data_IF_353551844528
#
_entry.id   IF_353551844528
#
_cell.length_a   1.000
_cell.length_b   1.000
_cell.length_c   1.000
_cell.angle_alpha   90.00
_cell.angle_beta   90.00
_cell.angle_gamma   90.00
#
_symmetry.space_group_name_H-M   'P 1'
#
loop_
_entity.id
_entity.type
_entity.pdbx_description
1 polymer ?
#
# COMPACT_ATOMS: atom_id res chain seq x y z
N UNK A 1 12.76 17.00 -18.25
CA UNK A 1 12.43 16.02 -17.03
C UNK A 1 10.75 16.66 -16.28
N UNK A 2 10.10 15.25 -16.83
CA UNK A 2 8.74 15.11 -15.96
C UNK A 2 8.81 14.58 -14.78
N UNK A 3 7.91 14.91 -13.98
CA UNK A 3 7.52 13.78 -12.67
C UNK A 3 6.43 14.06 -12.27
N UNK A 4 5.75 12.61 -11.98
CA UNK A 4 4.50 12.26 -11.19
C UNK A 4 4.54 11.39 -9.88
N UNK A 5 3.80 11.83 -9.21
CA UNK A 5 3.56 11.52 -7.89
C UNK A 5 2.40 10.88 -7.40
N UNK A 6 2.91 9.39 -6.91
CA UNK A 6 1.82 8.66 -5.77
C UNK A 6 1.70 8.21 -5.11
N UNK A 7 0.47 7.89 -4.27
CA UNK A 7 0.35 8.03 -2.81
C UNK A 7 -0.43 6.59 -2.76
N UNK A 8 0.35 5.34 -1.19
CA UNK A 8 -0.95 4.46 -1.41
C UNK A 8 -0.29 4.03 0.19
N UNK A 9 -0.49 2.98 0.56
CA UNK A 9 -0.48 2.08 1.59
C UNK A 9 -0.45 0.86 1.78
N UNK A 10 0.56 0.27 2.88
CA UNK A 10 0.12 -0.98 2.70
C UNK A 10 -0.88 -1.56 4.05
N UNK A 11 -1.81 -1.90 3.86
CA UNK A 11 -2.73 -1.84 4.74
C UNK A 11 -2.88 -3.23 5.27
N UNK A 12 -2.72 -3.30 6.88
CA UNK A 12 -2.95 -4.65 7.06
C UNK A 12 -3.97 -4.86 8.41
N UNK A 13 -4.49 -6.15 8.51
CA UNK A 13 -5.89 -6.25 9.07
C UNK A 13 -5.51 -7.81 10.25
N UNK A 14 -5.18 -7.58 11.45
CA UNK A 14 -5.28 -8.65 12.22
C UNK A 14 -6.28 -9.40 12.80
N UNK A 15 -5.84 -10.46 12.70
CA UNK A 15 -6.88 -11.95 12.50
C UNK A 15 -6.29 -13.49 12.46
N UNK A 16 -5.90 -13.96 13.74
CA UNK A 16 -5.26 -15.21 13.15
C UNK A 16 -3.93 -14.34 13.47
N UNK A 17 -3.30 -14.01 13.83
CA UNK A 17 -2.03 -13.45 13.17
C UNK A 17 -2.48 -11.79 11.78
N UNK A 18 -1.48 -11.53 11.62
CA UNK A 18 -1.17 -10.27 10.84
C UNK A 18 -1.54 -10.39 9.08
N UNK A 19 -2.41 -9.95 8.90
CA UNK A 19 -2.76 -10.06 7.02
C UNK A 19 -2.28 -9.07 6.36
N UNK A 20 -2.31 -8.85 4.93
CA UNK A 20 -1.75 -7.83 4.24
C UNK A 20 -3.00 -7.75 3.36
N UNK A 21 -3.53 -6.02 2.53
CA UNK A 21 -3.93 -6.36 1.20
C UNK A 21 -3.15 -6.02 0.55
N UNK A 22 -3.73 -6.79 -0.75
CA UNK A 22 -3.12 -6.85 -1.97
C UNK A 22 -3.88 -6.79 -2.94
N UNK A 23 -3.41 -6.22 -4.39
CA UNK A 23 -4.23 -6.12 -5.23
C UNK A 23 -3.72 -6.39 -6.67
N UNK A 24 -4.28 -6.97 -7.76
CA UNK A 24 -4.07 -7.34 -8.89
C UNK A 24 -4.57 -6.05 -9.67
N UNK A 25 -3.54 -5.44 -10.51
CA UNK A 25 -4.19 -4.52 -11.60
C UNK A 25 -4.55 -5.17 -12.82
N UNK A 26 -5.87 -4.66 -13.24
CA UNK A 26 -6.45 -5.23 -14.69
C UNK A 26 -5.20 -5.34 -15.71
N UNK A 27 -4.60 -3.76 -16.06
CA UNK A 27 -3.53 -3.53 -16.64
C UNK A 27 -2.34 -3.84 -16.07
N UNK A 28 -1.31 -4.69 -17.11
CA UNK A 28 0.31 -4.74 -16.72
C UNK A 28 0.09 -5.87 -15.78
N UNK A 29 -1.05 -6.82 -15.04
CA UNK A 29 -1.58 -7.46 -14.25
C UNK A 29 -0.58 -7.84 -12.87
N UNK A 30 -0.01 -6.69 -12.66
CA UNK A 30 0.62 -6.49 -11.69
C UNK A 30 0.37 -6.52 -10.45
N UNK A 31 1.19 -7.46 -9.07
CA UNK A 31 0.50 -7.24 -7.54
C UNK A 31 1.40 -6.18 -6.98
N UNK A 32 0.31 -5.09 -6.10
CA UNK A 32 1.12 -4.62 -5.49
C UNK A 32 -0.22 -3.79 -4.62
N UNK A 33 0.23 -2.59 -3.95
CA UNK A 33 -0.60 -1.68 -3.03
C UNK A 33 -1.38 -0.97 -3.43
N UNK A 34 -2.59 -0.58 -2.98
CA UNK A 34 -3.72 0.39 -3.70
C UNK A 34 -2.60 1.71 -3.24
N UNK A 35 -2.92 2.53 -4.82
CA UNK A 35 -1.95 3.76 -4.79
C UNK A 35 -2.59 4.48 -5.52
N UNK A 36 -2.47 5.72 -5.59
CA UNK A 36 -2.64 6.52 -6.86
C UNK A 36 -2.39 7.77 -7.16
N UNK A 37 -2.40 8.78 -8.31
CA UNK A 37 -2.17 10.03 -8.08
C UNK A 37 -2.39 11.42 -7.51
N UNK A 38 -1.34 12.32 -7.01
CA UNK A 38 -1.76 13.00 -6.06
C UNK A 38 -2.37 13.96 -6.82
N UNK A 39 -3.65 14.51 -6.30
CA UNK A 39 -4.43 15.59 -7.08
C UNK A 39 -4.12 16.90 -6.49
N UNK A 40 -4.32 17.55 -6.89
CA UNK A 40 -4.12 18.96 -6.91
C UNK A 40 -4.67 19.67 -5.43
N UNK A 41 -3.84 20.18 -4.64
CA UNK A 41 -4.13 20.58 -3.14
C UNK A 41 -4.12 19.64 -2.10
N UNK A 42 -3.81 18.24 -2.33
CA UNK A 42 -4.15 17.05 -1.83
C UNK A 42 -2.32 16.93 -0.64
N UNK A 43 -3.00 16.41 0.15
CA UNK A 43 -1.77 16.24 0.93
C UNK A 43 -1.25 14.57 0.60
N UNK A 44 0.24 13.97 1.12
CA UNK A 44 0.12 12.54 0.77
C UNK A 44 -0.51 11.78 1.04
N UNK A 45 -1.19 12.00 2.93
CA UNK A 45 -1.77 11.29 3.28
C UNK A 45 -3.62 11.10 2.96
N UNK A 46 -3.79 12.66 2.51
CA UNK A 46 -4.97 12.33 2.27
C UNK A 46 -5.49 11.63 0.50
N UNK A 47 -4.21 11.77 -0.39
CA UNK A 47 -4.06 10.97 -1.25
C UNK A 47 -4.36 9.36 -1.12
N UNK A 48 -3.17 8.97 -0.20
CA UNK A 48 -3.28 7.27 0.26
C UNK A 48 -4.40 6.72 0.60
N UNK A 49 -5.63 7.89 1.41
CA UNK A 49 -6.77 7.44 2.18
C UNK A 49 -7.68 7.54 0.99
N UNK A 50 -7.65 8.10 -0.02
CA UNK A 50 -8.32 8.62 -1.08
C UNK A 50 -8.38 7.22 -1.57
N UNK A 51 -7.16 7.00 -2.16
CA UNK A 51 -6.89 5.83 -3.47
C UNK A 51 -7.07 4.57 -2.96
N UNK A 52 -6.80 4.27 -1.38
CA UNK A 52 -7.45 3.20 -0.74
C UNK A 52 -8.96 2.84 -1.05
N UNK A 53 -9.82 3.51 -0.57
CA UNK A 53 -11.41 3.83 -0.76
C UNK A 53 -11.78 3.61 -2.08
N UNK A 54 -11.14 4.41 -3.00
CA UNK A 54 -11.82 3.77 -4.04
C UNK A 54 -11.39 2.78 -4.61
N UNK A 55 -10.36 2.39 -4.57
CA UNK A 55 -10.06 0.55 -5.46
C UNK A 55 -9.78 -0.33 -4.24
N UNK A 56 -10.49 -0.21 -2.91
CA UNK A 56 -10.71 -1.18 -2.69
C UNK A 56 -11.88 -0.84 -1.58
N UNK A 57 -12.50 0.20 -1.85
CA UNK A 57 -13.48 0.03 -0.24
C UNK A 57 -13.32 0.25 0.72
N UNK A 58 -12.25 0.55 1.02
CA UNK A 58 -11.66 0.44 2.41
C UNK A 58 -11.72 1.94 3.26
N UNK A 59 -12.27 2.05 4.41
CA UNK A 59 -11.40 3.81 4.78
C UNK A 59 -10.69 3.20 6.28
N UNK A 60 -9.81 3.37 5.93
CA UNK A 60 -8.47 3.55 6.86
C UNK A 60 -7.81 4.48 7.48
N UNK A 61 -7.03 4.63 8.71
CA UNK A 61 -6.48 5.51 9.32
C UNK A 61 -4.81 5.20 8.92
N UNK A 62 -4.25 6.19 8.21
CA UNK A 62 -2.83 5.97 8.00
C UNK A 62 -1.89 6.47 8.78
N UNK A 63 -1.08 5.63 8.73
CA UNK A 63 0.07 5.79 9.67
C UNK A 63 1.25 6.44 9.35
N UNK A 64 1.27 7.99 9.58
CA UNK A 64 2.41 8.36 8.50
C UNK A 64 3.83 8.41 9.69
N UNK A 65 3.93 7.73 10.67
CA UNK A 65 5.33 7.21 11.48
C UNK A 65 6.09 6.15 10.51
N UNK A 66 5.12 5.67 9.26
CA UNK A 66 5.61 4.64 8.62
C UNK A 66 5.99 5.49 7.19
N UNK A 67 7.04 5.79 6.31
CA UNK A 67 6.52 6.56 5.31
C UNK A 67 7.91 6.08 3.93
N UNK A 68 7.56 5.19 2.98
CA UNK A 68 8.70 4.45 2.01
C UNK A 68 8.79 5.36 0.87
N UNK A 69 9.73 5.63 0.31
CA UNK A 69 9.35 5.79 -0.99
C UNK A 69 10.47 4.81 -2.46
N UNK A 70 9.77 5.22 -3.37
CA UNK A 70 10.29 4.62 -4.45
C UNK A 70 10.21 5.32 -5.35
N UNK A 71 11.37 5.36 -6.34
CA UNK A 71 11.63 6.59 -7.24
C UNK A 71 12.61 5.82 -8.25
N UNK A 72 11.57 5.96 -9.82
CA UNK A 72 11.91 5.38 -10.77
C UNK A 72 11.44 5.95 -11.74
N UNK A 73 11.93 5.43 -13.57
CA UNK A 73 11.87 5.82 -14.73
C UNK A 73 10.92 5.31 -14.97
N UNK A 74 9.61 5.87 -15.74
CA UNK A 74 8.67 5.32 -16.42
C UNK A 74 8.77 5.37 -17.59
N UNK A 75 9.53 6.44 -17.99
CA UNK A 75 9.62 6.70 -19.35
C UNK A 75 11.09 7.53 -19.27
N UNK A 76 12.02 7.74 -20.13
CA UNK A 76 13.21 8.44 -20.03
C UNK A 76 12.83 9.49 -19.91
N UNK A 77 12.20 10.21 -19.92
CA UNK A 77 12.13 11.56 -19.81
C UNK A 77 10.89 12.26 -18.49
N UNK A 78 10.26 10.89 -17.64
CA UNK A 78 9.97 11.30 -16.66
C UNK A 78 9.78 10.03 -15.27
N UNK A 79 10.26 10.84 -14.26
CA UNK A 79 10.63 10.09 -13.23
C UNK A 79 9.41 9.90 -12.27
N UNK A 80 9.06 9.58 -11.98
CA UNK A 80 8.13 8.50 -10.84
C UNK A 80 8.67 8.24 -9.35
N UNK A 81 7.99 9.13 -8.19
CA UNK A 81 7.84 9.09 -6.83
C UNK A 81 6.57 8.28 -6.47
N UNK A 82 6.89 7.28 -5.74
CA UNK A 82 5.80 6.20 -5.16
C UNK A 82 5.91 6.48 -3.33
N UNK A 83 5.07 7.05 -2.27
CA UNK A 83 4.99 7.33 -1.65
C UNK A 83 4.23 6.21 -0.63
N UNK A 84 4.18 5.50 0.49
CA UNK A 84 3.64 4.25 0.90
C UNK A 84 3.64 4.67 2.15
N UNK A 85 2.51 4.46 2.95
CA UNK A 85 2.27 4.49 4.17
C UNK A 85 2.28 3.12 5.00
N UNK A 86 1.82 3.11 5.99
CA UNK A 86 1.00 2.13 6.79
C UNK A 86 -0.14 2.52 6.83
N UNK A 87 -1.22 1.39 7.03
CA UNK A 87 -2.35 1.28 7.68
C UNK A 87 -3.13 0.01 8.40
N UNK A 88 -3.66 0.75 9.63
CA UNK A 88 -4.56 -0.57 10.18
C UNK A 88 -5.87 -0.77 9.97
N UNK A 89 -6.67 -1.94 9.32
CA UNK A 89 -8.05 -1.99 9.44
C UNK A 89 -8.45 -2.71 10.14
N UNK A 90 -10.17 -2.59 10.67
CA UNK A 90 -10.37 -3.85 11.35
C UNK A 90 -11.40 -4.30 10.10
N UNK A 91 -11.82 -3.56 9.04
CA UNK A 91 -12.77 -4.12 7.80
C UNK A 91 -11.86 -4.96 6.99
N UNK A 92 -12.99 -5.99 6.85
CA UNK A 92 -12.66 -7.43 6.13
C UNK A 92 -12.93 -7.69 4.52
N UNK A 93 -14.24 -6.57 4.52
CA UNK A 93 -14.84 -6.84 3.31
C UNK A 93 -14.50 -5.93 2.26
N UNK A 94 -13.89 -6.28 0.89
CA UNK A 94 -13.48 -5.81 -0.39
C UNK A 94 -14.54 -5.35 -1.34
N UNK A 95 -14.23 -4.20 -1.90
CA UNK A 95 -15.24 -3.76 -3.30
C UNK A 95 -14.10 -3.02 -4.03
N UNK A 96 -13.85 -3.59 -4.84
CA UNK A 96 -12.89 -3.85 -6.11
C UNK A 96 -12.87 -2.40 -6.84
N UNK A 97 -12.17 -1.68 -7.31
CA UNK A 97 -13.12 -0.10 -8.15
C UNK A 97 -13.10 -1.43 -9.94
N UNK A 98 -13.84 -1.58 -10.28
CA UNK A 98 -14.17 -2.50 -11.68
C UNK A 98 -13.20 -2.25 -12.52
N UNK A 99 -12.97 -0.74 -13.08
CA UNK A 99 -11.97 -0.17 -13.94
C UNK A 99 -10.77 -0.46 -14.33
N UNK A 100 -9.90 -0.91 -12.59
CA UNK A 100 -8.91 -0.55 -12.82
C UNK A 100 -8.64 -1.82 -12.16
N UNK A 101 -9.24 -2.55 -10.90
CA UNK A 101 -8.83 -3.52 -10.44
C UNK A 101 -9.69 -5.44 -10.92
N UNK A 102 -8.62 -5.63 -10.94
CA UNK A 102 -8.73 -7.25 -11.70
C UNK A 102 -9.28 -7.65 -9.67
N UNK A 103 -8.41 -7.87 -9.09
CA UNK A 103 -8.99 -8.59 -7.77
C UNK A 103 -8.53 -7.71 -6.45
N UNK A 104 -9.09 -7.89 -5.42
CA UNK A 104 -8.28 -7.38 -4.13
C UNK A 104 -8.55 -8.38 -3.23
N UNK A 105 -7.56 -9.19 -2.37
CA UNK A 105 -7.79 -9.70 -1.31
C UNK A 105 -6.72 -9.57 -0.37
N UNK A 106 -7.06 -10.21 0.77
CA UNK A 106 -6.23 -10.35 1.85
C UNK A 106 -5.46 -11.94 1.93
N UNK A 107 -4.32 -11.35 2.40
CA UNK A 107 -2.77 -12.76 2.51
C UNK A 107 -1.91 -12.43 3.98
N UNK A 108 -2.50 -13.82 4.48
CA UNK A 108 -1.26 -13.78 5.15
C UNK A 108 0.56 -12.84 5.08
N UNK A 109 0.83 -12.15 5.83
CA UNK A 109 2.08 -11.25 5.73
C UNK A 109 3.15 -11.92 5.48
N UNK A 110 3.47 -13.53 6.06
CA UNK A 110 4.36 -14.48 5.52
C UNK A 110 4.02 -14.98 4.03
N UNK A 111 2.39 -15.13 3.82
CA UNK A 111 2.81 -15.36 1.99
C UNK A 111 2.85 -13.97 1.20
N UNK A 112 2.66 -13.01 1.73
CA UNK A 112 2.95 -11.90 0.48
C UNK A 112 3.74 -11.40 -0.15
N UNK A 113 4.67 -11.81 -0.07
CA UNK A 113 6.34 -11.69 -0.35
C UNK A 113 6.03 -12.51 -1.91
N UNK A 114 5.10 -13.66 -1.82
CA UNK A 114 5.04 -14.47 -2.97
C UNK A 114 4.44 -14.11 -3.97
N UNK A 115 3.59 -13.02 -3.67
CA UNK A 115 2.67 -12.71 -4.55
C UNK A 115 2.50 -11.26 -5.21
N UNK A 116 4.04 -10.66 -4.43
CA UNK A 116 4.42 -9.43 -4.95
C UNK A 116 5.18 -9.49 -6.42
N UNK A 117 4.70 -8.34 -6.71
CA UNK A 117 5.25 -8.85 -8.58
C UNK A 117 6.76 -8.31 -8.44
N UNK A 118 6.95 -7.06 -7.68
CA UNK A 118 8.46 -6.25 -7.58
C UNK A 118 9.09 -6.60 -6.48
N UNK A 119 10.24 -6.57 -6.28
CA UNK A 119 11.29 -6.73 -5.20
C UNK A 119 11.08 -5.33 -4.39
N UNK A 120 10.99 -4.17 -5.20
CA UNK A 120 10.84 -3.02 -4.35
C UNK A 120 9.62 -2.92 -3.33
N UNK A 121 8.72 -3.66 -3.65
CA UNK A 121 7.42 -3.44 -3.23
C UNK A 121 7.50 -5.19 -2.28
N UNK A 122 7.94 -5.77 -2.16
CA UNK A 122 8.32 -6.77 -0.96
C UNK A 122 9.12 -5.90 0.26
N UNK A 123 10.46 -5.01 -0.18
CA UNK A 123 11.14 -4.45 0.57
C UNK A 123 10.40 -3.73 1.71
N UNK A 124 9.31 -2.98 0.86
CA UNK A 124 8.46 -2.13 1.83
C UNK A 124 7.55 -3.11 2.59
N UNK A 125 7.36 -3.87 2.39
CA UNK A 125 6.41 -4.63 2.99
C UNK A 125 6.81 -5.02 4.16
N UNK A 126 7.88 -5.86 4.06
CA UNK A 126 9.05 -6.10 5.04
C UNK A 126 9.26 -4.89 6.01
N UNK A 127 9.40 -3.70 5.72
CA UNK A 127 9.58 -2.88 6.50
C UNK A 127 8.40 -2.35 7.02
N UNK A 128 7.40 -2.55 6.48
CA UNK A 128 6.24 -1.50 6.80
C UNK A 128 5.85 -3.00 8.83
N UNK A 129 5.92 -4.16 7.56
CA UNK A 129 5.46 -5.18 8.87
C UNK A 129 6.37 -5.33 9.91
N UNK A 130 7.62 -4.74 10.16
CA UNK A 130 8.80 -4.58 11.26
C UNK A 130 7.98 -3.79 11.90
N UNK A 131 7.97 -2.56 11.82
CA UNK A 131 7.07 -1.65 11.80
C UNK A 131 5.80 -1.20 12.78
N UNK A 132 4.58 -2.46 11.97
CA UNK A 132 3.91 -2.19 12.96
C UNK A 132 3.70 -4.01 13.85
N UNK A 133 4.69 -4.46 13.67
CA UNK A 133 4.91 -5.70 14.57
C UNK A 133 6.39 -5.07 15.74
N UNK A 134 6.77 -4.49 15.90
CA UNK A 134 8.17 -3.64 16.57
C UNK A 134 8.04 -2.84 17.23
N UNK A 135 6.65 -2.07 16.71
CA UNK A 135 6.30 -1.03 17.61
C UNK A 135 5.64 -1.68 18.88
N UNK A 136 4.70 -3.00 18.29
CA UNK A 136 3.89 -3.51 19.49
C UNK A 136 4.84 -4.33 20.28
N UNK A 137 5.83 -5.06 19.71
CA UNK A 137 6.74 -5.42 20.97
C UNK A 137 7.64 -4.74 21.63
N UNK A 138 8.21 -3.57 21.16
CA UNK A 138 8.94 -2.55 22.02
C UNK A 138 7.95 -1.81 22.78
N UNK A 139 6.88 -2.13 22.97
CA UNK A 139 6.13 -1.63 24.03
C UNK A 139 5.53 -2.31 25.28
N UNK A 140 5.58 -3.83 24.47
CA UNK A 140 5.66 -4.84 25.46
C UNK A 140 6.96 -4.77 26.27
N UNK A 141 7.85 -4.54 25.97
CA UNK A 141 9.47 -5.04 26.37
C UNK A 141 9.63 -3.70 27.28
N UNK A 142 9.22 -2.58 27.20
CA UNK A 142 8.84 -1.67 28.19
C UNK A 142 7.79 -1.50 29.31
#
# INVERSE_FOLDING_TARGET
MRYEKSCGAVIFRKESGWNVLLIRHIKGRHISFPKGHVEPGETESKTAEREVLEETGLKVRIDRRFRAENRYNIRPDTQKLVVIFAAVTDQKELVPQPEEIADAFWVPVEEACTHLTYERDRKILRDAYAHISGTTVQKQAR
#
